data_IF_763789150340
#
_entry.id   IF_763789150340
#
_cell.length_a   1.000
_cell.length_b   1.000
_cell.length_c   1.000
_cell.angle_alpha   90.00
_cell.angle_beta   90.00
_cell.angle_gamma   90.00
#
_symmetry.space_group_name_H-M   'P 1'
#
loop_
_entity.id
_entity.type
_entity.pdbx_description
1 polymer ?
#
# COMPACT_ATOMS: atom_id res chain seq x y z
N UNK A 1 -9.06 -65.97 -58.84
CA UNK A 1 -8.69 -65.90 -57.36
C UNK A 1 -7.86 -64.32 -56.90
N UNK A 2 -8.26 -63.29 -57.41
CA UNK A 2 -7.95 -61.96 -57.52
C UNK A 2 -8.93 -60.83 -56.95
N UNK A 3 -9.13 -61.13 -56.07
CA UNK A 3 -10.45 -59.88 -54.90
C UNK A 3 -10.30 -59.13 -53.64
N UNK A 4 -8.89 -59.49 -53.18
CA UNK A 4 -8.31 -59.45 -51.42
C UNK A 4 -7.62 -58.17 -51.08
N UNK A 5 -6.85 -57.72 -52.47
CA UNK A 5 -6.22 -56.19 -52.40
C UNK A 5 -6.81 -54.84 -52.37
N UNK A 6 -8.05 -54.86 -53.28
CA UNK A 6 -8.38 -53.51 -53.27
C UNK A 6 -9.19 -52.76 -52.37
N UNK A 7 -10.16 -53.02 -51.11
CA UNK A 7 -9.99 -53.37 -49.81
C UNK A 7 -9.70 -52.85 -48.81
N UNK A 8 -8.29 -53.72 -48.84
CA UNK A 8 -7.33 -53.25 -48.18
C UNK A 8 -6.76 -51.99 -48.50
N UNK A 9 -6.27 -51.05 -49.29
CA UNK A 9 -5.56 -50.15 -49.81
C UNK A 9 -6.93 -48.97 -49.38
N UNK A 10 -8.40 -49.21 -49.64
CA UNK A 10 -9.12 -47.75 -49.55
C UNK A 10 -9.58 -48.08 -48.30
N UNK A 11 -9.30 -48.97 -46.81
CA UNK A 11 -9.20 -48.78 -45.74
C UNK A 11 -8.13 -48.01 -45.35
N UNK A 12 -6.79 -48.26 -45.80
CA UNK A 12 -5.53 -47.27 -45.98
C UNK A 12 -5.58 -45.37 -45.98
N UNK A 13 -6.50 -45.40 -47.01
CA UNK A 13 -6.42 -44.13 -47.60
C UNK A 13 -7.60 -43.57 -46.92
N UNK A 14 -8.46 -43.89 -45.93
CA UNK A 14 -9.87 -43.46 -45.26
C UNK A 14 -8.95 -43.53 -43.66
N UNK A 15 -7.85 -44.05 -43.61
CA UNK A 15 -7.50 -43.25 -41.53
C UNK A 15 -6.33 -42.78 -41.90
N UNK A 16 -5.99 -41.59 -42.67
CA UNK A 16 -5.56 -40.66 -43.29
C UNK A 16 -6.06 -38.95 -43.13
N UNK A 17 -7.71 -39.43 -43.28
CA UNK A 17 -7.94 -38.23 -43.08
C UNK A 17 -9.09 -37.64 -41.65
N UNK A 18 -8.86 -38.21 -40.84
CA UNK A 18 -8.97 -37.97 -39.46
C UNK A 18 -7.85 -36.47 -39.25
N UNK A 19 -8.07 -35.92 -40.00
CA UNK A 19 -7.41 -34.15 -39.58
C UNK A 19 -7.81 -33.61 -37.99
N UNK A 20 -7.43 -33.80 -36.96
CA UNK A 20 -7.49 -33.47 -35.81
C UNK A 20 -7.13 -31.77 -36.31
N UNK A 21 -8.22 -31.14 -36.13
CA UNK A 21 -8.64 -30.32 -36.17
C UNK A 21 -7.94 -29.79 -34.83
N UNK A 22 -6.44 -29.83 -34.45
CA UNK A 22 -6.07 -29.16 -33.27
C UNK A 22 -6.18 -27.77 -32.97
N UNK A 23 -7.67 -27.36 -32.41
CA UNK A 23 -7.52 -25.90 -32.47
C UNK A 23 -6.36 -25.43 -31.18
N UNK A 24 -5.28 -25.08 -32.30
CA UNK A 24 -4.42 -24.71 -31.37
C UNK A 24 -4.80 -23.38 -30.31
N UNK A 25 -4.56 -22.87 -28.89
CA UNK A 25 -4.95 -22.00 -28.30
C UNK A 25 -3.13 -21.20 -28.07
N UNK A 26 -3.99 -20.04 -27.53
CA UNK A 26 -2.52 -19.49 -26.96
C UNK A 26 -2.09 -19.90 -25.65
N UNK A 27 -1.51 -20.22 -25.10
CA UNK A 27 -1.02 -20.42 -23.77
C UNK A 27 -0.58 -19.13 -23.12
N UNK A 28 -1.03 -18.86 -21.71
CA UNK A 28 -0.57 -17.56 -20.86
C UNK A 28 -0.20 -18.21 -19.89
N UNK A 29 1.13 -17.81 -19.46
CA UNK A 29 1.93 -18.46 -18.11
C UNK A 29 1.73 -17.24 -17.20
N UNK A 30 0.79 -17.55 -16.12
CA UNK A 30 1.55 -16.60 -15.32
C UNK A 30 2.27 -16.41 -14.19
N UNK A 31 2.93 -15.06 -13.34
CA UNK A 31 3.70 -15.45 -12.78
C UNK A 31 3.20 -16.24 -11.64
N UNK A 32 2.39 -16.58 -11.25
CA UNK A 32 2.02 -17.97 -9.71
C UNK A 32 2.22 -19.09 -10.00
N UNK A 33 2.68 -18.97 -11.68
CA UNK A 33 2.97 -20.35 -11.91
C UNK A 33 1.66 -21.30 -12.99
N UNK A 34 0.42 -20.56 -13.03
CA UNK A 34 -0.82 -21.03 -13.37
C UNK A 34 -0.58 -21.22 -14.98
N UNK A 35 -1.47 -21.54 -15.46
CA UNK A 35 -1.44 -22.08 -16.98
C UNK A 35 -3.06 -21.64 -17.63
N UNK A 36 -3.35 -20.30 -18.94
CA UNK A 36 -4.07 -20.44 -18.94
C UNK A 36 -4.56 -20.45 -20.81
N UNK A 37 -5.06 -21.69 -21.06
CA UNK A 37 -5.38 -21.75 -22.68
C UNK A 37 -6.30 -20.58 -22.87
N UNK A 38 -6.38 -19.80 -23.58
CA UNK A 38 -7.55 -18.92 -24.85
C UNK A 38 -6.84 -18.40 -25.84
N UNK A 39 -7.93 -17.91 -26.45
CA UNK A 39 -7.84 -17.00 -27.69
C UNK A 39 -7.00 -15.29 -27.25
N UNK A 40 -5.88 -15.14 -27.28
CA UNK A 40 -5.64 -13.76 -27.49
C UNK A 40 -5.94 -13.25 -28.45
N UNK A 41 -6.91 -11.87 -28.32
CA UNK A 41 -7.62 -11.09 -28.93
C UNK A 41 -6.46 -9.96 -28.96
N UNK A 42 -5.89 -9.11 -27.86
CA UNK A 42 -5.54 -8.07 -27.94
C UNK A 42 -3.93 -7.76 -26.45
N UNK A 43 -2.99 -7.09 -27.49
CA UNK A 43 -1.69 -6.80 -26.23
C UNK A 43 -1.32 -5.59 -26.05
N UNK A 44 -1.79 -4.87 -25.36
CA UNK A 44 -1.67 -3.32 -24.73
C UNK A 44 -0.14 -3.06 -24.26
N UNK A 45 0.42 -1.99 -23.84
CA UNK A 45 0.95 -1.61 -23.26
C UNK A 45 1.26 -2.27 -21.33
N UNK A 46 0.25 -2.65 -20.61
CA UNK A 46 -0.26 -2.75 -19.57
C UNK A 46 -1.35 -3.90 -19.24
N UNK A 47 -1.83 -4.45 -20.41
CA UNK A 47 -2.95 -5.55 -20.32
C UNK A 47 -3.03 -6.71 -21.55
N UNK A 48 -3.53 -7.95 -21.39
CA UNK A 48 -3.37 -8.76 -22.15
C UNK A 48 -5.23 -9.07 -22.42
N UNK A 49 -5.82 -8.71 -23.68
CA UNK A 49 -7.45 -8.93 -23.51
C UNK A 49 -7.26 -10.55 -24.11
N UNK A 50 -8.52 -11.35 -23.96
CA UNK A 50 -8.49 -13.14 -24.18
C UNK A 50 -10.02 -12.62 -24.03
N UNK A 51 -10.27 -14.16 -24.63
CA UNK A 51 -11.13 -15.06 -24.88
C UNK A 51 -11.16 -16.41 -24.39
N UNK A 52 -12.21 -16.92 -23.55
CA UNK A 52 -12.46 -18.14 -23.05
C UNK A 52 -13.28 -19.17 -24.43
N UNK A 53 -12.68 -20.45 -24.97
CA UNK A 53 -13.53 -20.90 -25.84
C UNK A 53 -15.40 -21.14 -24.83
N UNK A 54 -15.83 -20.88 -25.76
CA UNK A 54 -17.61 -21.05 -25.84
C UNK A 54 -17.38 -20.04 -24.82
N UNK A 55 -16.94 -18.41 -24.79
CA UNK A 55 -17.88 -17.45 -24.24
C UNK A 55 -17.37 -16.17 -25.42
N UNK A 56 -18.81 -15.81 -25.60
CA UNK A 56 -18.43 -14.32 -26.36
C UNK A 56 -17.92 -13.00 -25.67
N UNK A 57 -17.72 -13.44 -23.91
CA UNK A 57 -17.27 -12.12 -23.37
C UNK A 57 -15.81 -12.06 -23.43
N UNK A 58 -15.13 -10.65 -23.58
CA UNK A 58 -13.55 -10.50 -23.43
C UNK A 58 -13.49 -10.24 -22.19
N UNK A 59 -12.25 -11.05 -21.85
CA UNK A 59 -11.43 -11.02 -20.40
C UNK A 59 -9.98 -10.01 -20.86
N UNK A 60 -10.07 -9.52 -19.73
CA UNK A 60 -8.77 -8.76 -19.41
C UNK A 60 -7.51 -9.57 -17.89
N UNK A 61 -6.48 -9.42 -18.69
CA UNK A 61 -5.23 -9.80 -17.46
C UNK A 61 -4.11 -8.56 -17.36
N UNK A 62 -3.80 -8.23 -16.12
CA UNK A 62 -2.74 -7.07 -16.53
C UNK A 62 -1.24 -7.75 -17.00
N UNK A 63 -0.74 -7.46 -17.60
CA UNK A 63 0.63 -7.93 -18.49
C UNK A 63 1.45 -8.25 -17.10
N UNK A 64 1.62 -7.36 -15.98
CA UNK A 64 2.77 -7.84 -14.86
C UNK A 64 2.27 -9.12 -14.18
N UNK A 65 1.07 -9.46 -14.33
CA UNK A 65 0.91 -10.83 -13.83
C UNK A 65 1.31 -12.13 -15.01
N UNK A 66 1.54 -11.51 -16.28
CA UNK A 66 1.94 -12.73 -16.93
C UNK A 66 3.56 -12.63 -16.73
N UNK A 67 4.04 -14.08 -16.95
CA UNK A 67 5.90 -14.12 -17.43
C UNK A 67 5.74 -14.51 -18.66
N UNK A 68 4.90 -15.00 -19.72
CA UNK A 68 5.10 -16.13 -21.09
C UNK A 68 3.98 -16.33 -21.72
N UNK A 69 3.51 -15.58 -22.49
CA UNK A 69 2.69 -15.90 -23.80
C UNK A 69 3.58 -17.01 -24.99
N UNK A 70 2.80 -17.71 -25.29
CA UNK A 70 2.94 -18.67 -26.07
C UNK A 70 1.83 -18.81 -27.35
N UNK A 71 1.87 -18.49 -28.47
CA UNK A 71 0.99 -18.42 -29.54
C UNK A 71 0.75 -19.61 -30.20
N UNK A 72 -0.78 -19.61 -30.58
CA UNK A 72 -0.96 -20.25 -31.94
C UNK A 72 0.11 -20.39 -32.57
N UNK A 73 0.72 -19.98 -33.19
CA UNK A 73 1.59 -20.07 -34.50
C UNK A 73 3.22 -20.58 -33.71
N UNK A 74 3.04 -20.48 -32.41
CA UNK A 74 4.25 -21.38 -31.74
C UNK A 74 5.66 -20.01 -31.09
N UNK A 75 5.49 -19.04 -31.96
CA UNK A 75 5.69 -17.65 -31.25
C UNK A 75 5.64 -17.76 -30.01
N UNK A 76 6.98 -16.99 -28.84
CA UNK A 76 7.15 -16.41 -27.08
C UNK A 76 7.27 -15.31 -27.27
N UNK A 77 6.57 -14.59 -26.02
CA UNK A 77 6.29 -13.64 -26.12
C UNK A 77 6.54 -13.35 -24.15
N UNK A 78 8.12 -12.85 -23.77
CA UNK A 78 7.79 -12.40 -22.35
C UNK A 78 7.87 -11.34 -21.60
N UNK A 79 7.27 -11.43 -20.72
CA UNK A 79 7.32 -9.80 -19.91
C UNK A 79 7.95 -9.76 -18.22
N UNK A 80 9.30 -10.09 -19.06
CA UNK A 80 9.62 -9.65 -17.65
C UNK A 80 10.05 -8.52 -16.96
N UNK A 81 9.17 -7.22 -17.77
CA UNK A 81 10.08 -5.75 -16.91
C UNK A 81 8.41 -5.35 -16.89
N UNK A 82 7.35 -5.63 -16.85
CA UNK A 82 6.27 -5.08 -16.72
C UNK A 82 5.89 -4.72 -15.86
N UNK A 83 6.02 -3.14 -14.79
CA UNK A 83 5.36 -2.51 -13.89
C UNK A 83 4.06 -3.00 -13.91
N UNK A 84 3.65 -3.46 -12.94
CA UNK A 84 2.16 -3.76 -12.49
C UNK A 84 1.47 -2.31 -12.79
N UNK A 85 0.34 -1.94 -13.33
CA UNK A 85 -0.61 -0.75 -13.78
C UNK A 85 -0.58 -0.42 -12.47
N UNK A 86 -0.67 0.65 -11.88
CA UNK A 86 -0.87 1.39 -10.87
C UNK A 86 -2.04 2.19 -11.14
N UNK A 87 -2.93 1.71 -10.28
CA UNK A 87 -4.59 2.70 -10.19
C UNK A 87 -3.91 3.70 -9.65
N UNK A 88 -4.49 5.06 -9.90
CA UNK A 88 -4.19 6.18 -9.26
C UNK A 88 -5.45 6.52 -8.28
N UNK A 89 -5.26 6.47 -6.86
CA UNK A 89 -6.41 7.09 -6.25
C UNK A 89 -6.42 7.87 -5.19
N UNK A 90 -7.19 8.87 -5.19
CA UNK A 90 -6.67 10.07 -4.79
C UNK A 90 -7.02 9.95 -3.12
N UNK A 91 -6.29 10.24 -2.12
CA UNK A 91 -6.36 11.06 -1.02
C UNK A 91 -6.73 12.27 -0.13
N UNK A 92 -8.08 12.27 0.05
CA UNK A 92 -8.68 13.82 0.39
C UNK A 92 -8.18 14.42 1.40
N UNK A 93 -7.71 15.94 1.34
CA UNK A 93 -8.12 16.75 2.23
C UNK A 93 -8.39 16.50 3.78
N UNK A 94 -7.79 16.55 5.12
CA UNK A 94 -9.06 16.13 5.89
C UNK A 94 -8.86 14.38 6.13
N UNK A 95 -8.50 13.51 5.61
CA UNK A 95 -7.99 12.15 6.08
C UNK A 95 -7.48 12.05 6.80
N UNK A 96 -8.41 11.21 7.89
CA UNK A 96 -6.80 11.39 9.29
C UNK A 96 -6.13 10.03 9.70
N UNK A 97 -4.65 9.92 9.66
CA UNK A 97 -4.01 9.11 9.67
C UNK A 97 -3.45 9.20 11.36
N UNK A 98 -3.78 7.87 11.68
CA UNK A 98 -3.49 7.38 13.18
C UNK A 98 -1.68 7.03 13.34
N UNK A 99 -1.50 8.30 14.01
CA UNK A 99 -0.07 7.59 14.27
C UNK A 99 0.28 7.24 15.56
N UNK A 100 1.06 6.79 16.40
CA UNK A 100 1.23 6.11 17.94
C UNK A 100 3.23 6.20 17.92
N UNK A 101 3.25 7.07 19.30
CA UNK A 101 4.70 7.33 19.81
C UNK A 101 5.15 5.92 19.21
N UNK A 102 6.51 5.94 19.15
CA UNK A 102 6.97 4.99 18.67
C UNK A 102 8.35 4.79 20.48
N UNK A 103 8.39 5.65 20.87
CA UNK A 103 9.15 5.57 22.32
C UNK A 103 9.08 6.88 23.58
N UNK A 104 9.03 6.83 24.90
CA UNK A 104 8.60 7.86 25.87
C UNK A 104 9.53 8.60 25.79
N UNK A 105 9.39 9.76 25.73
CA UNK A 105 9.62 10.93 25.22
C UNK A 105 10.04 11.58 26.67
N UNK A 106 10.57 12.71 26.65
CA UNK A 106 10.49 13.84 28.58
C UNK A 106 10.99 15.31 28.01
N UNK A 107 10.65 15.98 28.38
CA UNK A 107 11.52 17.21 28.64
C UNK A 107 12.29 17.51 29.49
N UNK A 108 12.87 16.50 30.30
CA UNK A 108 13.86 16.57 31.45
C UNK A 108 14.67 14.95 31.19
N UNK A 109 16.04 14.82 31.95
CA UNK A 109 16.87 13.45 32.41
C UNK A 109 15.39 12.10 33.00
N UNK A 110 14.46 12.45 33.67
CA UNK A 110 13.62 11.69 34.23
C UNK A 110 12.37 11.08 33.34
N UNK A 111 11.90 10.00 32.99
CA UNK A 111 10.56 9.52 33.11
C UNK A 111 10.67 9.26 31.27
N UNK A 112 11.60 8.94 30.65
CA UNK A 112 11.64 9.08 29.08
C UNK A 112 13.21 9.50 28.74
N UNK A 113 13.10 9.07 27.30
CA UNK A 113 14.30 9.36 26.36
C UNK A 113 14.16 11.27 26.35
N UNK A 114 14.88 11.82 26.82
CA UNK A 114 15.03 13.49 26.80
C UNK A 114 15.09 13.88 25.36
N UNK A 115 14.36 14.77 24.73
CA UNK A 115 14.29 15.58 23.75
C UNK A 115 14.89 17.13 23.36
N UNK A 116 15.54 17.49 22.95
CA UNK A 116 15.65 19.18 22.83
C UNK A 116 14.98 19.54 21.35
N UNK A 117 14.70 21.09 21.64
CA UNK A 117 13.90 21.34 20.59
C UNK A 117 14.76 21.49 19.09
N UNK A 118 14.13 20.95 18.34
CA UNK A 118 14.71 20.88 17.18
C UNK A 118 15.56 19.45 16.69
N UNK A 119 15.00 18.38 17.81
CA UNK A 119 15.06 17.23 17.27
C UNK A 119 14.02 16.40 16.36
N UNK A 120 14.45 15.29 16.16
CA UNK A 120 13.40 14.56 15.57
C UNK A 120 13.36 13.33 16.33
N UNK A 121 11.88 13.04 15.85
CA UNK A 121 11.15 11.70 16.85
C UNK A 121 10.18 10.94 16.02
N UNK A 122 10.42 9.38 16.78
CA UNK A 122 9.57 8.63 15.78
C UNK A 122 8.20 8.23 16.06
N UNK A 123 7.58 8.52 15.01
CA UNK A 123 6.17 7.76 15.08
C UNK A 123 5.83 7.07 14.35
N UNK A 124 4.43 5.97 14.29
CA UNK A 124 4.88 4.82 13.18
C UNK A 124 3.19 4.79 13.21
N UNK A 125 2.83 4.30 12.06
CA UNK A 125 1.00 4.38 11.36
C UNK A 125 0.47 3.04 12.16
N UNK A 126 -0.72 3.91 13.03
CA UNK A 126 -1.07 2.83 14.20
C UNK A 126 -1.80 1.51 13.02
N UNK A 127 -2.52 2.14 11.74
CA UNK A 127 -3.64 1.23 10.97
C UNK A 127 -3.25 1.76 9.49
N UNK A 128 -3.73 0.52 8.51
CA UNK A 128 -3.60 1.04 7.36
C UNK A 128 -4.94 2.14 7.12
N UNK A 129 -4.50 3.26 5.81
CA UNK A 129 -5.33 4.02 5.84
C UNK A 129 -5.88 3.53 4.07
N UNK A 130 -6.56 3.00 4.04
CA UNK A 130 -7.22 2.96 2.97
C UNK A 130 -8.56 3.94 2.52
N UNK A 131 -8.29 3.85 1.17
CA UNK A 131 -10.06 4.37 0.24
C UNK A 131 -11.18 3.41 0.48
N UNK A 132 -12.44 4.26 -0.44
CA UNK A 132 -13.34 3.71 0.05
C UNK A 132 -13.65 1.76 -0.70
N UNK A 133 -13.10 1.77 -1.56
CA UNK A 133 -12.84 0.59 -2.32
C UNK A 133 -11.85 0.03 -1.63
N UNK A 134 -11.23 0.19 -0.49
CA UNK A 134 -10.24 -1.33 0.00
C UNK A 134 -8.90 -0.74 -0.27
N UNK A 135 -8.05 -0.57 -0.88
CA UNK A 135 -7.02 -0.28 -1.37
C UNK A 135 -6.11 0.97 -0.16
N UNK A 136 -5.07 0.31 0.13
CA UNK A 136 -4.33 0.65 1.20
C UNK A 136 -3.55 1.93 0.27
N UNK A 137 -3.57 3.20 0.88
CA UNK A 137 -3.03 4.46 0.76
C UNK A 137 -1.59 4.78 1.66
N UNK A 138 -1.75 3.97 2.78
CA UNK A 138 -0.79 4.15 3.67
C UNK A 138 -0.62 3.04 4.83
N UNK A 139 0.52 2.18 4.41
CA UNK A 139 0.27 1.09 5.48
C UNK A 139 0.90 1.18 6.76
N UNK A 140 0.30 0.84 7.65
CA UNK A 140 0.21 0.56 9.00
C UNK A 140 1.88 -0.12 9.29
N UNK A 141 2.72 0.46 10.39
CA UNK A 141 4.12 0.31 10.56
C UNK A 141 4.99 1.21 10.12
N UNK A 142 4.44 2.22 9.00
CA UNK A 142 5.25 3.09 7.80
C UNK A 142 5.74 4.22 9.27
N UNK A 143 7.03 4.43 8.97
CA UNK A 143 7.43 5.05 9.97
C UNK A 143 7.55 6.96 9.51
N UNK A 144 7.11 7.63 10.68
CA UNK A 144 6.95 8.97 10.45
C UNK A 144 7.94 10.00 11.34
N UNK A 145 9.05 10.79 10.60
CA UNK A 145 9.47 11.32 11.56
C UNK A 145 9.04 13.07 12.03
N UNK A 146 8.36 12.94 13.20
CA UNK A 146 8.42 14.19 13.71
C UNK A 146 9.34 15.50 14.21
N UNK A 147 9.27 16.42 14.75
CA UNK A 147 9.76 17.57 14.77
C UNK A 147 9.72 18.38 16.18
N UNK A 148 10.25 18.25 17.27
CA UNK A 148 10.68 18.80 18.08
C UNK A 148 9.73 20.27 18.32
N UNK A 149 9.10 20.61 18.36
CA UNK A 149 8.67 22.20 18.34
C UNK A 149 9.52 23.11 19.68
N UNK A 150 9.28 22.51 20.80
CA UNK A 150 9.30 23.20 22.35
C UNK A 150 9.67 22.18 22.72
N UNK A 151 11.09 22.46 24.16
CA UNK A 151 10.99 20.94 24.92
C UNK A 151 11.79 22.10 25.96
N UNK A 152 11.29 22.31 26.95
CA UNK A 152 10.98 23.37 28.47
C UNK A 152 11.09 22.20 29.63
N UNK A 153 12.58 22.36 30.09
CA UNK A 153 12.54 21.54 31.28
C UNK A 153 11.45 21.94 32.65
N UNK A 154 11.04 21.40 33.57
CA UNK A 154 10.67 22.04 35.03
C UNK A 154 11.55 23.19 35.65
N UNK A 155 11.05 23.79 35.90
CA UNK A 155 12.22 24.98 36.46
C UNK A 155 11.79 24.53 38.33
N UNK A 156 12.71 25.47 39.16
CA UNK A 156 12.49 25.63 40.54
C UNK A 156 11.30 26.14 40.78
N UNK A 157 10.26 26.39 41.84
CA UNK A 157 8.77 26.49 41.98
C UNK A 157 7.89 26.22 41.60
N UNK A 158 7.76 24.76 41.15
CA UNK A 158 6.80 23.87 40.54
C UNK A 158 5.97 24.64 38.98
N UNK A 159 7.19 25.15 38.49
CA UNK A 159 7.23 25.49 36.99
C UNK A 159 7.29 24.02 35.97
N UNK A 160 6.09 23.78 35.61
CA UNK A 160 6.04 22.64 34.85
C UNK A 160 7.13 22.43 33.47
N UNK A 161 7.34 21.09 33.26
CA UNK A 161 8.22 20.68 31.80
C UNK A 161 6.86 21.18 30.36
N UNK A 162 7.50 21.63 29.22
CA UNK A 162 6.65 21.88 28.20
C UNK A 162 6.90 21.11 27.16
N UNK A 163 6.50 20.16 26.24
CA UNK A 163 6.73 19.56 25.05
C UNK A 163 5.88 19.68 24.19
N UNK A 164 6.70 20.44 22.88
CA UNK A 164 5.44 20.30 21.38
C UNK A 164 6.02 19.35 20.39
N UNK A 165 5.44 19.12 19.74
CA UNK A 165 6.08 19.05 18.57
C UNK A 165 5.39 18.74 17.22
N UNK A 166 5.66 18.85 16.16
CA UNK A 166 4.78 18.73 14.56
C UNK A 166 5.20 17.17 13.95
N UNK A 167 4.01 16.78 12.88
CA UNK A 167 4.54 16.11 12.12
C UNK A 167 3.78 16.81 10.31
N UNK A 168 4.70 16.92 9.75
CA UNK A 168 4.27 17.68 8.52
C UNK A 168 4.28 16.66 7.23
N UNK A 169 5.21 15.55 7.44
CA UNK A 169 4.47 14.30 6.35
C UNK A 169 4.57 13.13 6.56
N UNK A 170 3.73 12.47 5.56
CA UNK A 170 3.61 10.46 5.76
C UNK A 170 3.69 10.38 4.69
N UNK A 171 4.54 8.79 4.20
CA UNK A 171 4.97 8.34 3.50
C UNK A 171 4.12 7.16 2.62
N UNK A 172 3.76 7.90 1.51
CA UNK A 172 2.55 6.84 1.03
C UNK A 172 2.91 4.91 0.36
N UNK A 173 2.11 4.50 0.47
CA UNK A 173 2.30 3.11 -0.24
C UNK A 173 3.40 2.99 -1.97
N UNK A 174 3.23 4.00 -2.06
CA UNK A 174 4.10 3.81 -3.53
C UNK A 174 5.27 5.32 -3.41
N UNK A 175 5.81 5.35 -1.98
CA UNK A 175 6.71 6.51 -1.58
C UNK A 175 6.73 7.92 -1.62
N UNK A 176 5.77 8.14 -2.50
CA UNK A 176 4.94 9.61 -2.12
C UNK A 176 4.84 10.59 -0.72
N UNK A 177 5.78 11.27 -0.57
CA UNK A 177 5.16 12.03 0.91
C UNK A 177 3.83 12.89 0.82
N UNK A 178 2.93 12.62 1.55
CA UNK A 178 1.47 13.11 1.80
C UNK A 178 1.82 14.31 2.82
N UNK A 179 1.29 15.52 2.31
CA UNK A 179 1.81 16.85 3.43
C UNK A 179 0.32 16.29 4.54
N UNK A 180 0.64 16.29 5.57
CA UNK A 180 -0.22 16.27 6.79
C UNK A 180 0.30 17.34 7.65
N UNK A 181 -1.30 17.82 8.46
CA UNK A 181 -0.64 18.86 9.56
C UNK A 181 -1.03 18.03 10.85
N UNK A 182 -0.17 17.77 12.05
CA UNK A 182 -0.37 17.42 13.37
C UNK A 182 0.73 18.61 13.78
N UNK A 183 -0.16 18.99 14.71
CA UNK A 183 0.99 19.98 15.79
C UNK A 183 0.10 19.72 17.11
N UNK A 184 1.35 19.09 18.20
CA UNK A 184 0.95 18.53 19.56
C UNK A 184 1.48 19.67 20.62
N UNK A 185 0.65 20.25 21.66
CA UNK A 185 1.31 21.17 22.50
C UNK A 185 1.09 20.44 24.18
N UNK A 186 2.06 19.85 24.58
CA UNK A 186 1.58 19.40 25.84
C UNK A 186 2.26 20.60 26.89
N UNK A 187 1.43 21.49 27.76
CA UNK A 187 1.65 22.31 28.46
C UNK A 187 0.98 21.66 30.07
N UNK A 188 2.15 21.37 30.67
CA UNK A 188 1.42 20.70 32.01
C UNK A 188 0.29 20.76 32.92
N UNK A 189 -1.17 20.75 32.71
CA UNK A 189 -2.42 21.07 33.57
C UNK A 189 -3.29 20.83 32.55
N UNK A 190 -3.63 19.80 31.21
CA UNK A 190 -4.79 19.38 30.94
C UNK A 190 -5.34 18.11 30.54
N UNK A 191 -6.14 17.71 31.03
CA UNK A 191 -6.57 16.02 30.73
C UNK A 191 -7.49 16.44 29.49
N UNK A 192 -7.70 17.57 28.79
CA UNK A 192 -7.93 17.95 27.76
C UNK A 192 -7.24 18.00 26.77
N UNK A 193 -7.49 16.99 25.60
CA UNK A 193 -6.70 17.42 24.34
C UNK A 193 -6.91 18.39 23.61
N UNK A 194 -5.99 19.47 23.93
CA UNK A 194 -6.25 20.29 23.17
C UNK A 194 -6.43 20.31 21.66
N UNK A 195 -7.16 20.31 20.95
CA UNK A 195 -7.56 20.40 19.86
C UNK A 195 -7.04 22.19 18.88
N UNK A 196 -5.75 22.35 19.15
CA UNK A 196 -4.92 23.19 18.80
C UNK A 196 -4.77 23.17 16.98
N UNK A 197 -6.29 23.01 16.60
CA UNK A 197 -5.66 23.42 14.92
C UNK A 197 -5.29 21.72 14.41
N UNK A 198 -6.46 20.53 14.64
CA UNK A 198 -6.17 19.68 13.40
C UNK A 198 -5.54 18.42 13.95
N UNK A 199 -5.26 18.37 15.74
CA UNK A 199 -4.65 17.48 15.87
C UNK A 199 -5.79 16.56 17.04
N UNK A 200 -6.80 15.47 16.94
CA UNK A 200 -7.29 14.80 17.92
C UNK A 200 -6.23 13.75 18.57
N UNK A 201 -6.01 13.83 20.34
CA UNK A 201 -5.19 12.76 20.74
C UNK A 201 -7.06 11.70 21.08
N UNK A 202 -6.49 10.86 20.62
CA UNK A 202 -7.43 9.57 21.17
C UNK A 202 -6.28 8.61 22.37
N UNK A 203 -6.83 8.89 23.95
CA UNK A 203 -7.15 8.37 24.76
C UNK A 203 -5.59 8.02 25.09
N UNK A 204 -4.70 8.59 26.07
CA UNK A 204 -3.61 8.14 26.76
C UNK A 204 -4.02 8.84 28.57
N UNK A 205 -3.57 8.25 29.54
CA UNK A 205 -4.16 8.56 30.52
C UNK A 205 -2.18 9.54 30.90
N UNK A 206 -2.68 10.88 31.03
CA UNK A 206 -1.72 11.76 31.08
C UNK A 206 -1.61 12.07 32.41
N UNK A 207 -0.63 11.16 33.27
CA UNK A 207 -0.49 11.57 34.60
C UNK A 207 0.19 13.37 35.19
N UNK A 208 -0.21 14.14 35.42
CA UNK A 208 0.13 15.45 36.09
C UNK A 208 0.29 15.74 36.96
N UNK A 209 1.46 15.62 37.55
CA UNK A 209 1.29 15.99 38.77
C UNK A 209 2.34 17.62 38.87
N UNK A 210 2.24 18.19 39.98
CA UNK A 210 2.77 19.69 39.73
C UNK A 210 4.42 19.41 39.95
N UNK A 211 4.96 20.08 39.30
CA UNK A 211 6.41 20.04 39.49
C UNK A 211 7.24 18.90 38.48
N UNK A 212 6.45 18.01 37.66
CA UNK A 212 7.12 17.07 36.88
C UNK A 212 7.31 17.27 35.41
N UNK A 213 7.95 16.62 34.97
CA UNK A 213 8.73 16.71 33.42
C UNK A 213 7.42 16.90 32.81
N UNK A 214 7.29 17.29 31.31
CA UNK A 214 6.37 17.07 30.32
C UNK A 214 7.11 15.30 29.62
N UNK A 215 5.92 14.46 30.02
CA UNK A 215 6.04 13.28 29.43
C UNK A 215 5.11 12.81 28.43
N UNK A 216 5.94 12.05 27.19
CA UNK A 216 4.68 11.72 26.39
C UNK A 216 5.35 9.85 25.83
N UNK A 217 4.11 8.97 26.58
CA UNK A 217 4.54 7.74 26.42
C UNK A 217 4.77 7.01 25.11
N UNK A 218 5.29 5.98 25.18
CA UNK A 218 5.08 5.20 24.05
C UNK A 218 3.66 4.74 23.65
N UNK A 219 2.98 4.32 22.77
CA UNK A 219 1.81 3.88 22.39
C UNK A 219 0.71 5.19 22.59
N UNK A 220 1.18 6.48 22.35
CA UNK A 220 0.20 7.50 22.82
C UNK A 220 0.01 7.80 20.85
N UNK A 221 -1.60 7.65 21.33
CA UNK A 221 -1.84 7.80 19.61
C UNK A 221 -2.42 9.11 19.37
N UNK A 222 -1.88 10.22 18.20
CA UNK A 222 -2.46 11.07 17.62
C UNK A 222 -3.11 11.10 16.18
N UNK A 223 -3.82 12.38 15.93
CA UNK A 223 -4.36 12.10 14.38
C UNK A 223 -4.21 13.03 13.83
N UNK A 224 -3.12 12.79 12.86
CA UNK A 224 -2.51 13.83 11.65
C UNK A 224 -3.60 13.96 10.61
N UNK A 225 -3.81 15.16 10.10
CA UNK A 225 -4.76 15.13 9.00
C UNK A 225 -4.16 15.66 7.76
N UNK A 226 -4.54 15.25 6.73
CA UNK A 226 -4.13 15.11 5.22
C UNK A 226 -4.27 16.52 4.94
N UNK A 227 -3.52 17.41 4.41
CA UNK A 227 -3.31 18.66 3.91
C UNK A 227 -3.62 18.83 2.14
N UNK A 228 -4.79 19.12 1.66
CA UNK A 228 -4.96 18.90 0.10
C UNK A 228 -4.67 17.45 -0.25
N UNK A 229 -5.74 17.27 -1.79
CA UNK A 229 -6.01 16.15 -1.91
C UNK A 229 -4.86 15.95 -2.94
N UNK A 230 -4.02 14.42 -2.92
CA UNK A 230 -3.08 13.37 -3.71
C UNK A 230 -3.36 12.80 -4.02
N UNK A 231 -3.24 12.37 -5.29
CA UNK A 231 -3.06 11.33 -5.91
C UNK A 231 -1.88 10.29 -5.55
N UNK A 232 -2.50 8.60 -4.89
CA UNK A 232 -1.41 8.23 -4.69
C UNK A 232 -1.33 6.67 -5.89
N UNK A 233 -0.69 6.10 -6.24
CA UNK A 233 -0.48 5.07 -7.25
C UNK A 233 -0.25 3.81 -6.55
N UNK A 234 -1.79 2.90 -6.64
CA UNK A 234 -1.30 1.99 -5.46
C UNK A 234 -1.01 0.80 -6.39
N UNK A 235 -1.07 -0.27 -6.14
CA UNK A 235 -0.85 -1.74 -7.01
C UNK A 235 -1.81 -2.76 -6.85
#
# INVERSE_FOLDING_TARGET
>A
MYKSNKMKKIFFIILITIGVNSFAQDSVIKRDGSELKVKITEITDTQLKYQKEGLSVAFSLDLSDVLLVTFENGERMTFDNVKKSSVGVMINAGTRIPLVMSETISSDKKGGRKVNTGEVISLTVQADVTDMDGNVLVKQGTLVNGTITQSEKRKAAGTKGKLSFSVDFVTAVDGQSIPVNLKYDFAGKSKTAVAVGTAVVVAAPLLLIKGKPAIIEAGTVFQALVVGDKKINVK
#
